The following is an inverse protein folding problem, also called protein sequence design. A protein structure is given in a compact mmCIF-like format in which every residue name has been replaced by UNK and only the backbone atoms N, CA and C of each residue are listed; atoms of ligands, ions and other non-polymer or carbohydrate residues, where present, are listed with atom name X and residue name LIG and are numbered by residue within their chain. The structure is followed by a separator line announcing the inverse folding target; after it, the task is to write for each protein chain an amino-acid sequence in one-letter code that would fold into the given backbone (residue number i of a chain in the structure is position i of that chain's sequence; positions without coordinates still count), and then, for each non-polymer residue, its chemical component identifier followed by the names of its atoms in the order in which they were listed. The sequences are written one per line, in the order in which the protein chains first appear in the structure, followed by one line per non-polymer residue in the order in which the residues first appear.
data_IF_570795210446
#
_entry.id   IF_570795210446
#
_cell.length_a   1.000
_cell.length_b   1.000
_cell.length_c   1.000
_cell.angle_alpha   90.00
_cell.angle_beta   90.00
_cell.angle_gamma   90.00
#
_symmetry.space_group_name_H-M   'P 1'
#
loop_
_entity.id
_entity.type
_entity.pdbx_description
1 polymer ?
#
# COMPACT_ATOMS: atom_id res chain seq x y z
N UNK A 1 -13.24 -7.36 -18.64
CA UNK A 1 -12.63 -8.44 -17.86
C UNK A 1 -13.38 -8.95 -16.77
N UNK A 2 -13.72 -10.31 -16.54
CA UNK A 2 -13.86 -10.67 -14.95
C UNK A 2 -12.76 -10.61 -14.16
N UNK A 3 -13.31 -9.63 -13.05
CA UNK A 3 -12.64 -9.47 -11.54
C UNK A 3 -12.97 -9.92 -10.54
N UNK A 4 -12.84 -11.10 -9.67
CA UNK A 4 -13.39 -11.10 -8.43
C UNK A 4 -12.51 -10.33 -7.18
N UNK A 5 -13.27 -10.10 -5.92
CA UNK A 5 -12.85 -9.72 -5.19
C UNK A 5 -12.45 -10.86 -3.72
N UNK A 6 -11.25 -11.08 -3.34
CA UNK A 6 -10.82 -11.78 -1.88
C UNK A 6 -10.99 -10.50 -1.07
N UNK A 7 -11.66 -10.65 0.04
CA UNK A 7 -12.08 -9.81 1.28
C UNK A 7 -12.06 -8.55 1.14
N UNK A 8 -13.25 -8.26 2.16
CA UNK A 8 -13.09 -6.61 2.36
C UNK A 8 -13.02 -6.35 3.46
N UNK A 9 -11.71 -6.78 4.28
CA UNK A 9 -10.79 -6.06 5.59
C UNK A 9 -10.73 -5.03 5.43
N UNK A 10 -9.72 -4.66 4.19
CA UNK A 10 -9.43 -3.45 3.91
C UNK A 10 -10.02 -2.52 3.39
N UNK A 11 -10.14 -1.09 3.60
CA UNK A 11 -10.82 -0.60 3.42
C UNK A 11 -11.15 -0.13 2.22
N UNK A 12 -10.01 -0.20 1.47
CA UNK A 12 -9.33 -0.16 0.10
C UNK A 12 -9.95 -0.82 -1.22
N UNK A 13 -10.76 -2.18 -0.69
CA UNK A 13 -11.66 -2.77 -1.33
C UNK A 13 -12.57 -2.60 -1.48
N UNK A 14 -13.52 -1.26 -0.96
CA UNK A 14 -14.84 -0.87 -1.54
C UNK A 14 -14.46 0.14 -2.68
N UNK A 15 -13.16 0.92 -2.52
CA UNK A 15 -12.69 2.18 -4.20
C UNK A 15 -12.65 1.05 -4.86
N UNK A 16 -11.72 -0.17 -4.99
CA UNK A 16 -11.24 -0.74 -5.85
C UNK A 16 -12.54 -1.54 -6.25
N UNK A 17 -13.76 -1.99 -5.79
CA UNK A 17 -14.58 -2.03 -6.38
C UNK A 17 -15.76 -1.54 -7.02
N UNK A 18 -15.71 -0.06 -6.91
CA UNK A 18 -16.25 0.56 -7.48
C UNK A 18 -15.43 1.11 -9.05
N UNK A 19 -14.09 1.02 -8.71
CA UNK A 19 -13.36 1.27 -10.18
C UNK A 19 -13.86 -0.14 -11.37
N UNK A 20 -13.83 -1.06 -10.37
CA UNK A 20 -14.16 -2.35 -11.27
C UNK A 20 -15.80 -2.32 -11.98
N UNK A 21 -16.75 -1.59 -11.12
CA UNK A 21 -18.01 -1.72 -11.67
C UNK A 21 -17.68 -0.48 -12.89
N UNK A 22 -17.33 0.44 -12.71
CA UNK A 22 -17.48 2.47 -13.44
C UNK A 22 -16.71 1.61 -14.40
N UNK A 23 -15.75 0.71 -14.19
CA UNK A 23 -14.94 0.07 -15.61
C UNK A 23 -15.43 -0.17 -16.83
N UNK A 24 -14.84 0.06 -18.20
CA UNK A 24 -15.97 -0.32 -19.29
C UNK A 24 -15.25 -1.47 -19.91
N UNK A 25 -14.04 -1.98 -19.14
CA UNK A 25 -13.03 -2.90 -19.41
C UNK A 25 -13.05 -4.17 -18.61
N UNK A 26 -13.81 -4.03 -17.66
CA UNK A 26 -13.87 -5.10 -16.50
C UNK A 26 -15.40 -5.10 -15.81
N UNK A 27 -15.70 -5.92 -15.00
CA UNK A 27 -16.71 -6.34 -14.32
C UNK A 27 -16.40 -6.65 -13.19
N UNK A 28 -16.87 -6.56 -11.76
CA UNK A 28 -16.61 -7.37 -10.84
C UNK A 28 -17.47 -8.38 -10.61
N UNK A 29 -16.95 -9.60 -10.55
CA UNK A 29 -18.08 -10.63 -10.68
C UNK A 29 -17.96 -11.37 -9.55
N UNK A 30 -17.43 -11.36 -8.88
CA UNK A 30 -17.85 -12.07 -7.63
C UNK A 30 -17.11 -11.66 -6.29
N UNK A 31 -17.42 -12.19 -5.09
CA UNK A 31 -17.13 -11.67 -3.84
C UNK A 31 -16.91 -12.99 -3.41
N UNK A 32 -15.22 -12.86 -2.36
CA UNK A 32 -15.53 -13.81 -0.83
C UNK A 32 -14.85 -12.94 0.21
N UNK A 33 -15.23 -13.49 1.03
CA UNK A 33 -14.96 -13.12 2.49
C UNK A 33 -14.53 -13.89 2.86
N UNK A 34 -13.76 -13.77 4.23
CA UNK A 34 -13.98 -14.80 5.98
C UNK A 34 -14.57 -14.41 6.64
N UNK A 35 -15.31 -13.31 6.86
CA UNK A 35 -16.62 -13.24 7.14
C UNK A 35 -17.54 -13.10 6.65
N UNK A 36 -18.44 -13.95 6.63
CA UNK A 36 -19.79 -14.11 6.29
C UNK A 36 -20.50 -12.82 5.93
N UNK A 37 -20.30 -12.23 7.13
CA UNK A 37 -21.34 -10.97 7.22
C UNK A 37 -20.96 -9.81 6.31
N UNK A 38 -19.81 -9.67 6.18
CA UNK A 38 -18.80 -8.54 5.80
C UNK A 38 -19.41 -8.76 3.77
N UNK A 39 -18.71 -10.19 3.89
CA UNK A 39 -18.90 -11.06 2.36
C UNK A 39 -20.63 -10.61 1.68
N UNK A 40 -21.39 -10.87 2.59
CA UNK A 40 -22.79 -11.11 1.85
C UNK A 40 -22.83 -9.22 1.78
N UNK A 41 -22.61 -8.81 2.44
CA UNK A 41 -23.08 -6.98 2.60
C UNK A 41 -22.42 -6.37 1.51
N UNK A 42 -21.12 -6.64 1.35
CA UNK A 42 -20.20 -6.35 -0.10
C UNK A 42 -20.84 -6.97 -1.51
N UNK A 43 -20.89 -8.06 -1.06
CA UNK A 43 -22.00 -9.10 -2.40
C UNK A 43 -22.95 -8.33 -3.01
N UNK A 44 -23.65 -8.10 -1.86
CA UNK A 44 -25.45 -6.94 -2.15
C UNK A 44 -25.20 -5.73 -2.60
N UNK A 45 -24.11 -5.13 -1.96
CA UNK A 45 -24.08 -3.65 -2.24
C UNK A 45 -23.39 -3.63 -4.04
N UNK A 46 -22.94 -4.36 -4.70
CA UNK A 46 -22.70 -4.13 -5.85
C UNK A 46 -23.26 -5.55 -6.83
N UNK A 47 -24.33 -5.86 -6.11
CA UNK A 47 -24.93 -6.62 -7.54
C UNK A 47 -24.60 -8.19 -7.80
N UNK A 48 -23.15 -8.79 -6.80
CA UNK A 48 -22.76 -9.41 -7.37
C UNK A 48 -22.76 -11.10 -6.67
N UNK A 49 -22.60 -12.25 -7.08
CA UNK A 49 -22.27 -13.70 -6.07
C UNK A 49 -21.59 -13.72 -5.04
N UNK A 50 -21.92 -13.52 -3.84
CA UNK A 50 -21.39 -14.28 -2.66
C UNK A 50 -20.96 -15.93 -2.98
N UNK A 51 -19.50 -16.04 -2.82
CA UNK A 51 -19.20 -17.26 -2.62
C UNK A 51 -18.56 -17.20 -1.18
N UNK A 52 -19.00 -18.69 -0.64
CA UNK A 52 -18.43 -18.78 0.91
C UNK A 52 -17.39 -19.61 1.38
N UNK A 53 -17.25 -20.60 0.46
CA UNK A 53 -16.16 -21.10 0.22
C UNK A 53 -14.89 -20.41 -1.55
N UNK A 54 -13.49 -20.24 -0.61
CA UNK A 54 -12.98 -19.37 -1.60
C UNK A 54 -12.32 -20.17 -2.63
N UNK A 55 -12.44 -21.71 -2.92
CA UNK A 55 -12.27 -22.52 -3.97
C UNK A 55 -13.36 -22.62 -5.13
N UNK A 56 -14.55 -21.96 -4.79
CA UNK A 56 -16.12 -21.85 -5.40
C UNK A 56 -15.77 -20.88 -6.10
N UNK A 57 -14.78 -19.71 -5.46
CA UNK A 57 -14.67 -18.26 -6.08
C UNK A 57 -13.66 -18.61 -7.20
N UNK A 58 -12.90 -19.36 -6.67
CA UNK A 58 -11.56 -19.10 -7.82
C UNK A 58 -11.85 -20.21 -9.01
N UNK A 59 -12.99 -21.16 -8.97
CA UNK A 59 -13.32 -21.86 -9.75
C UNK A 59 -14.12 -21.29 -11.15
N UNK A 60 -14.63 -19.96 -10.45
CA UNK A 60 -15.30 -19.04 -11.88
C UNK A 60 -14.69 -19.24 -13.04
N UNK A 61 -15.02 -18.22 -13.91
CA UNK A 61 -14.68 -17.77 -15.00
C UNK A 61 -13.67 -16.14 -15.13
N UNK A 62 -13.62 -15.57 -13.72
CA UNK A 62 -12.71 -14.53 -13.27
C UNK A 62 -11.45 -14.59 -13.76
N UNK A 63 -10.79 -13.32 -14.30
CA UNK A 63 -9.71 -13.87 -15.31
C UNK A 63 -8.27 -13.03 -14.03
N UNK A 64 -9.04 -12.36 -13.01
CA UNK A 64 -8.14 -11.89 -11.98
C UNK A 64 -8.81 -11.85 -10.97
N UNK A 65 -8.11 -11.49 -9.85
CA UNK A 65 -8.51 -11.33 -7.91
C UNK A 65 -7.99 -10.30 -7.97
N UNK A 66 -8.96 -9.62 -6.85
CA UNK A 66 -7.96 -8.51 -5.64
C UNK A 66 -8.10 -8.82 -4.48
N UNK A 67 -6.88 -8.83 -3.67
CA UNK A 67 -6.96 -9.47 -2.65
C UNK A 67 -6.41 -8.26 -1.59
N UNK A 68 -7.79 -7.88 -0.55
CA UNK A 68 -7.52 -7.35 0.09
C UNK A 68 -8.33 -7.79 1.76
N UNK A 69 -7.55 -8.72 1.93
CA UNK A 69 -7.71 -9.47 3.62
C UNK A 69 -6.53 -8.66 4.37
N UNK A 70 -6.66 -9.31 5.53
CA UNK A 70 -5.36 -8.93 6.58
C UNK A 70 -4.78 -9.10 6.11
N UNK A 71 -3.38 -8.33 6.65
CA UNK A 71 -1.74 -8.63 6.15
C UNK A 71 -1.20 -9.89 6.10
N UNK A 72 -1.89 -11.07 7.23
CA UNK A 72 -1.24 -11.92 7.56
C UNK A 72 -1.91 -13.24 6.38
N UNK A 73 -2.84 -13.16 6.03
CA UNK A 73 -3.78 -13.74 5.01
C UNK A 73 -3.41 -13.55 3.81
N UNK A 74 -2.62 -12.38 3.19
CA UNK A 74 -1.83 -12.10 1.96
C UNK A 74 -1.07 -13.47 1.29
N UNK A 75 -0.66 -14.03 1.90
CA UNK A 75 0.06 -15.11 1.61
C UNK A 75 -0.98 -16.56 0.77
N UNK A 76 -1.85 -16.79 1.65
CA UNK A 76 -3.09 -17.82 1.69
C UNK A 76 -3.83 -17.91 0.39
N UNK A 77 -4.31 -16.34 0.48
CA UNK A 77 -5.22 -15.94 -0.80
C UNK A 77 -4.39 -15.72 -2.39
N UNK A 78 -3.25 -15.07 -2.15
CA UNK A 78 -2.15 -15.14 -3.36
C UNK A 78 -2.04 -16.44 -3.52
N UNK A 79 -1.43 -17.68 -3.12
CA UNK A 79 -0.63 -18.68 -3.37
C UNK A 79 -2.39 -19.61 -4.48
N UNK A 80 -3.38 -19.73 -2.95
CA UNK A 80 -5.01 -19.91 -4.45
C UNK A 80 -5.04 -19.46 -5.32
N UNK A 81 -5.11 -17.99 -5.72
CA UNK A 81 -5.35 -17.45 -6.82
C UNK A 81 -4.23 -17.60 -7.87
N UNK A 82 -3.20 -18.47 -7.60
CA UNK A 82 -1.93 -18.18 -8.51
C UNK A 82 -2.21 -19.82 -9.11
N UNK A 83 -2.32 -20.31 -7.78
CA UNK A 83 -2.97 -22.07 -8.34
C UNK A 83 -3.83 -22.13 -8.66
N UNK A 84 -5.16 -21.51 -8.71
CA UNK A 84 -5.90 -21.27 -9.84
C UNK A 84 -5.95 -20.56 -11.28
N UNK A 85 -4.66 -19.96 -11.71
CA UNK A 85 -4.42 -19.24 -12.68
C UNK A 85 -5.08 -17.99 -12.98
N UNK A 86 -5.32 -17.51 -11.23
CA UNK A 86 -5.87 -16.12 -11.73
C UNK A 86 -5.02 -15.07 -11.56
N UNK A 87 -4.41 -13.61 -11.95
CA UNK A 87 -3.93 -12.69 -12.34
C UNK A 87 -4.18 -11.68 -10.83
N UNK A 88 -3.39 -11.42 -9.90
CA UNK A 88 -3.38 -11.04 -8.68
C UNK A 88 -3.13 -9.19 -8.44
N UNK A 89 -3.88 -8.61 -8.00
CA UNK A 89 -3.24 -7.67 -7.32
C UNK A 89 -3.76 -7.37 -6.04
N UNK A 90 -2.90 -7.30 -5.24
CA UNK A 90 -2.42 -7.58 -3.52
C UNK A 90 -2.43 -5.83 -3.22
N UNK A 91 -2.84 -6.15 -1.92
CA UNK A 91 -2.82 -4.86 -0.76
C UNK A 91 -1.60 -4.90 -0.35
N UNK A 92 -1.24 -3.93 -0.20
CA UNK A 92 -0.13 -3.39 0.73
C UNK A 92 0.07 -3.63 2.46
N UNK A 93 0.73 -4.05 2.96
CA UNK A 93 1.77 -5.01 2.73
C UNK A 93 1.72 -6.26 2.11
N UNK A 94 2.36 -6.29 0.76
CA UNK A 94 2.64 -7.81 0.53
C UNK A 94 2.76 -9.02 1.42
N UNK A 95 3.09 -9.15 2.54
CA UNK A 95 3.12 -9.70 3.67
C UNK A 95 3.18 -9.38 4.43
N UNK A 96 3.25 -10.03 6.31
CA UNK A 96 4.14 -9.94 7.22
C UNK A 96 5.21 -10.33 7.26
N UNK A 97 5.98 -11.19 6.62
CA UNK A 97 7.05 -11.47 6.22
C UNK A 97 7.56 -12.11 4.91
N UNK A 98 8.92 -11.69 5.35
CA UNK A 98 9.86 -11.68 3.97
C UNK A 98 9.89 -12.84 3.11
N UNK A 99 9.82 -13.98 3.85
CA UNK A 99 9.91 -15.24 3.20
C UNK A 99 8.05 -16.01 2.92
N UNK A 100 7.12 -15.05 3.20
CA UNK A 100 5.66 -15.27 2.80
C UNK A 100 5.52 -14.35 1.70
N UNK A 101 6.26 -13.40 1.50
CA UNK A 101 6.18 -12.45 0.30
C UNK A 101 7.28 -13.15 -0.97
N UNK A 102 8.56 -14.14 -0.62
CA UNK A 102 8.99 -14.34 -1.54
C UNK A 102 8.04 -15.78 -1.86
N UNK A 103 7.19 -16.30 -1.21
CA UNK A 103 6.46 -17.55 -1.72
C UNK A 103 5.66 -17.17 -2.82
N UNK A 104 4.95 -16.46 -2.10
CA UNK A 104 3.58 -15.50 -3.14
C UNK A 104 4.37 -15.32 -4.77
N UNK A 105 5.15 -14.42 -4.98
CA UNK A 105 6.42 -13.77 -5.72
C UNK A 105 6.58 -15.35 -6.50
N UNK A 106 7.48 -16.66 -6.07
CA UNK A 106 7.43 -17.85 -6.30
C UNK A 106 5.72 -18.34 -7.18
N UNK A 107 5.35 -18.61 -6.38
CA UNK A 107 3.56 -19.22 -6.69
C UNK A 107 3.81 -18.33 -7.95
N UNK A 108 3.09 -17.21 -7.95
CA UNK A 108 2.60 -16.28 -8.98
C UNK A 108 3.79 -16.76 -10.66
N UNK A 109 5.05 -16.42 -10.10
CA UNK A 109 5.71 -16.78 -11.24
C UNK A 109 5.75 -18.12 -11.71
N UNK A 110 5.70 -18.83 -10.92
CA UNK A 110 5.39 -20.59 -11.28
C UNK A 110 4.31 -20.97 -12.30
N UNK A 111 2.80 -20.59 -11.67
CA UNK A 111 1.59 -20.60 -12.56
C UNK A 111 1.75 -19.38 -13.74
N UNK A 112 2.76 -19.09 -13.91
CA UNK A 112 2.84 -17.73 -15.31
C UNK A 112 1.68 -16.52 -14.77
N UNK A 113 1.62 -16.28 -13.53
CA UNK A 113 0.30 -15.58 -13.23
C UNK A 113 1.06 -14.27 -13.23
N UNK A 114 0.12 -12.91 -13.23
CA UNK A 114 0.95 -11.62 -12.87
C UNK A 114 0.60 -11.53 -11.01
N UNK A 115 1.86 -10.95 -10.52
CA UNK A 115 1.43 -10.69 -9.05
C UNK A 115 1.61 -9.03 -8.99
N UNK A 116 0.88 -7.84 -9.11
CA UNK A 116 1.20 -6.42 -9.27
C UNK A 116 0.46 -5.94 -7.45
N UNK A 117 1.34 -5.36 -6.88
CA UNK A 117 0.85 -4.91 -5.46
C UNK A 117 0.60 -3.43 -5.91
N UNK A 118 -0.65 -3.08 -4.80
CA UNK A 118 -1.22 -2.45 -4.43
C UNK A 118 -0.41 -0.81 -4.02
N UNK A 119 0.69 -0.02 -4.84
CA UNK A 119 1.06 0.97 -4.48
C UNK A 119 0.32 2.26 -5.02
N UNK A 120 -0.59 3.08 -5.11
CA UNK A 120 -1.58 3.54 -5.60
C UNK A 120 -0.99 4.89 -5.91
N UNK A 121 -0.20 5.78 -4.45
CA UNK A 121 0.73 6.69 -4.62
C UNK A 121 1.38 6.79 -5.78
N UNK A 122 2.06 5.61 -6.51
CA UNK A 122 2.84 5.90 -7.88
C UNK A 122 1.99 6.24 -9.13
N UNK A 123 0.25 6.56 -9.08
CA UNK A 123 -0.30 7.22 -9.98
C UNK A 123 -0.30 8.61 -9.70
N UNK A 124 0.10 9.29 -8.39
CA UNK A 124 -0.04 10.57 -8.16
C UNK A 124 0.90 11.90 -9.24
N UNK A 125 0.46 12.75 -10.10
CA UNK A 125 0.86 13.54 -10.37
C UNK A 125 1.94 13.74 -9.74
N UNK A 126 2.03 14.48 -8.66
CA UNK A 126 3.16 15.41 -7.66
C UNK A 126 4.35 14.13 -7.72
N UNK A 127 3.87 12.85 -7.62
CA UNK A 127 5.10 12.32 -7.46
C UNK A 127 5.76 11.75 -8.67
N UNK A 128 5.18 11.46 -9.90
CA UNK A 128 5.37 11.09 -10.95
C UNK A 128 6.33 12.21 -11.68
N UNK A 129 5.91 13.83 -11.46
CA UNK A 129 7.02 15.13 -11.84
C UNK A 129 7.75 15.11 -11.14
N UNK A 130 7.55 14.52 -9.75
CA UNK A 130 9.25 14.48 -8.66
C UNK A 130 9.87 13.62 -9.31
N UNK A 131 9.27 12.85 -9.61
CA UNK A 131 10.33 11.44 -10.36
C UNK A 131 10.86 12.41 -11.81
N UNK A 132 10.54 12.51 -12.51
CA UNK A 132 11.06 13.14 -13.75
C UNK A 132 12.41 14.23 -13.58
N UNK A 133 11.47 14.72 -12.00
CA UNK A 133 12.60 16.00 -11.90
C UNK A 133 14.13 15.72 -11.35
N UNK A 134 14.22 14.66 -10.39
CA UNK A 134 15.09 13.97 -10.08
C UNK A 134 15.88 13.56 -10.90
N UNK A 135 14.85 12.57 -11.75
CA UNK A 135 15.78 11.42 -12.91
C UNK A 135 16.46 12.53 -13.94
N UNK A 136 16.06 14.03 -14.46
CA UNK A 136 16.55 14.67 -15.37
C UNK A 136 17.67 15.39 -14.97
N UNK A 137 17.68 15.25 -13.10
CA UNK A 137 19.31 16.04 -12.71
C UNK A 137 19.22 17.10 -12.33
N UNK A 138 17.86 17.82 -12.03
CA UNK A 138 17.80 19.24 -11.89
C UNK A 138 18.08 19.68 -10.51
N UNK A 139 18.08 18.72 -9.29
CA UNK A 139 18.45 18.69 -8.31
C UNK A 139 19.87 18.22 -8.17
N UNK A 140 20.58 17.75 -8.98
CA UNK A 140 21.82 17.09 -8.87
C UNK A 140 21.62 16.01 -7.75
N UNK A 141 22.63 15.62 -6.98
CA UNK A 141 22.60 14.44 -6.80
C UNK A 141 22.32 14.58 -5.02
N UNK A 142 20.80 13.92 -4.98
CA UNK A 142 20.23 13.65 -3.88
C UNK A 142 21.65 13.43 -2.35
N UNK A 143 21.28 14.09 -1.39
CA UNK A 143 21.59 13.79 -0.58
C UNK A 143 21.14 13.59 1.00
N UNK A 144 19.60 14.37 0.98
CA UNK A 144 19.07 14.04 2.11
C UNK A 144 17.66 13.39 1.95
N UNK A 145 16.43 13.15 2.65
CA UNK A 145 15.39 12.81 2.65
C UNK A 145 14.63 13.27 3.61
N UNK A 146 13.43 14.16 4.26
CA UNK A 146 12.55 13.72 5.26
C UNK A 146 10.89 13.86 4.68
N UNK A 147 10.52 12.61 5.44
CA UNK A 147 9.26 11.83 4.47
C UNK A 147 8.55 11.91 6.18
N UNK A 148 7.12 12.49 5.95
CA UNK A 148 6.51 11.85 6.80
C UNK A 148 5.10 11.46 6.61
N UNK A 149 4.22 10.04 6.65
CA UNK A 149 2.86 9.52 6.57
C UNK A 149 2.29 9.63 7.80
N UNK A 150 1.65 10.70 8.38
CA UNK A 150 0.90 10.34 9.38
C UNK A 150 -0.27 10.08 9.52
N UNK A 151 -1.14 9.27 9.81
CA UNK A 151 -2.61 8.39 9.70
C UNK A 151 -3.17 9.06 11.26
N UNK A 152 -4.43 8.84 10.74
CA UNK A 152 -5.54 8.23 11.58
C UNK A 152 -5.34 6.86 12.21
N UNK A 153 -5.79 6.21 13.75
CA UNK A 153 -5.33 4.72 13.68
C UNK A 153 -6.25 4.10 13.13
N UNK A 154 -5.81 3.61 12.84
CA UNK A 154 -7.63 2.53 11.89
C UNK A 154 -8.61 1.64 12.37
N UNK A 155 -7.62 1.14 13.97
CA UNK A 155 -8.50 0.13 15.07
C UNK A 155 -8.76 -1.25 14.09
N UNK A 156 -9.45 -2.00 14.84
CA UNK A 156 -10.01 -3.00 14.09
C UNK A 156 -8.64 -4.20 13.65
N UNK A 157 -8.70 -4.98 13.04
CA UNK A 157 -7.25 -5.71 12.85
C UNK A 157 -5.88 -4.92 12.69
N UNK A 158 -6.01 -3.87 12.21
CA UNK A 158 -4.51 -2.79 12.22
C UNK A 158 -4.05 -3.01 13.53
N UNK A 159 -4.90 -2.99 14.85
CA UNK A 159 -4.13 -3.07 16.32
C UNK A 159 -3.65 -4.45 16.45
N UNK A 160 -4.33 -5.57 15.79
CA UNK A 160 -3.81 -7.02 16.37
C UNK A 160 -2.57 -7.13 15.60
N UNK A 161 -1.63 -7.02 16.28
CA UNK A 161 0.11 -7.62 15.64
C UNK A 161 -0.38 -9.02 15.15
N UNK A 162 -0.57 -10.23 15.39
CA UNK A 162 -1.17 -11.17 14.80
C UNK A 162 -1.69 -11.09 12.95
N UNK A 163 -2.63 -10.20 13.14
CA UNK A 163 -3.55 -9.77 11.93
C UNK A 163 -2.43 -8.45 11.07
N UNK A 164 -1.89 -7.89 11.62
CA UNK A 164 -0.75 -6.65 10.89
C UNK A 164 0.29 -6.95 10.70
N UNK A 165 0.75 -7.71 11.71
CA UNK A 165 2.21 -7.74 11.69
C UNK A 165 2.71 -6.64 12.05
N UNK A 166 2.67 -5.54 12.70
CA UNK A 166 2.83 -4.21 13.99
C UNK A 166 1.72 -3.00 13.43
N UNK A 167 2.13 -1.70 13.86
CA UNK A 167 1.06 -0.73 13.74
C UNK A 167 1.63 0.35 12.93
N UNK A 168 2.04 1.73 12.74
CA UNK A 168 1.93 2.51 12.01
C UNK A 168 3.32 2.49 11.74
N UNK A 169 4.04 2.03 12.30
CA UNK A 169 5.31 1.66 11.50
C UNK A 169 5.36 0.73 9.62
N UNK A 170 4.23 -0.24 10.36
CA UNK A 170 3.89 -1.46 8.68
C UNK A 170 3.32 -0.75 8.07
N UNK A 171 2.35 -0.14 8.83
CA UNK A 171 1.08 0.95 7.74
C UNK A 171 1.87 1.94 6.88
N UNK A 172 2.76 2.99 7.59
CA UNK A 172 3.12 3.96 6.73
C UNK A 172 4.66 3.74 5.85
N UNK A 173 5.47 2.90 6.84
CA UNK A 173 6.64 3.01 6.05
C UNK A 173 6.41 2.35 4.41
N UNK A 174 5.83 1.45 4.58
CA UNK A 174 5.89 1.01 3.03
C UNK A 174 5.65 1.96 1.56
N UNK A 175 4.28 3.15 1.98
CA UNK A 175 3.74 3.63 1.33
C UNK A 175 5.21 4.74 0.84
N UNK A 176 5.94 5.08 2.16
CA UNK A 176 6.97 6.07 1.75
C UNK A 176 8.36 5.11 1.35
N UNK A 177 8.36 3.98 1.39
CA UNK A 177 9.33 3.41 0.78
C UNK A 177 9.36 2.84 -0.26
N UNK A 178 8.19 2.75 -0.76
CA UNK A 178 7.82 2.54 -2.24
C UNK A 178 8.19 3.77 -3.03
N UNK A 179 8.11 4.84 -2.84
CA UNK A 179 7.83 6.30 -3.56
C UNK A 179 9.12 6.05 -3.71
N UNK A 180 10.21 6.44 -2.57
CA UNK A 180 11.70 6.42 -2.28
C UNK A 180 12.14 5.73 -3.07
N UNK A 181 12.24 4.08 -3.35
CA UNK A 181 12.53 3.26 -4.42
C UNK A 181 12.42 3.81 -5.70
N UNK A 182 11.25 3.87 -5.80
CA UNK A 182 10.90 3.88 -7.50
C UNK A 182 11.43 5.72 -7.53
N UNK A 183 11.43 6.62 -6.92
CA UNK A 183 12.13 7.92 -7.17
C UNK A 183 13.51 8.03 -7.43
N UNK A 184 14.01 7.54 -6.36
CA UNK A 184 15.83 7.27 -6.29
C UNK A 184 16.39 6.10 -7.03
N UNK A 185 15.26 5.12 -7.11
CA UNK A 185 16.23 4.10 -8.19
C UNK A 185 17.44 3.49 -7.10
N UNK A 186 17.29 3.83 -5.53
CA UNK A 186 18.43 3.28 -4.81
C UNK A 186 17.73 2.42 -3.66
N UNK A 187 18.68 1.40 -2.75
CA UNK A 187 18.33 0.34 -2.54
C UNK A 187 19.04 1.52 -1.07
N UNK A 188 18.00 0.95 0.20
CA UNK A 188 18.67 0.62 1.55
C UNK A 188 19.71 0.19 1.74
N UNK A 189 20.73 0.34 2.78
CA UNK A 189 21.83 -0.19 3.01
C UNK A 189 21.78 -0.35 4.51
N UNK A 190 21.25 0.57 5.49
CA UNK A 190 21.07 0.36 6.75
C UNK A 190 19.86 1.28 6.76
N UNK A 191 19.53 0.84 8.66
CA UNK A 191 18.05 0.91 9.00
C UNK A 191 18.45 1.41 10.00
N UNK A 192 18.01 2.49 11.13
CA UNK A 192 17.82 2.61 12.56
C UNK A 192 16.34 3.03 12.87
N UNK A 193 15.84 2.55 14.03
CA UNK A 193 14.49 3.46 14.18
C UNK A 193 14.63 3.41 15.81
N UNK A 194 13.60 4.39 15.96
CA UNK A 194 13.29 4.50 17.80
C UNK A 194 11.38 4.44 17.77
N UNK A 195 10.78 3.49 17.73
CA UNK A 195 9.27 3.91 17.56
C UNK A 195 8.90 3.74 19.28
N UNK A 196 7.81 3.51 19.21
CA UNK A 196 6.99 3.68 20.90
C UNK A 196 5.52 3.69 20.21
N UNK A 197 4.53 3.47 21.78
CA UNK A 197 3.19 3.14 21.63
C UNK A 197 2.81 4.52 22.92
N UNK A 198 2.81 5.67 22.39
CA UNK A 198 2.29 6.41 23.19
C UNK A 198 0.85 7.50 23.00
N UNK A 199 0.72 6.92 21.78
CA UNK A 199 -1.00 8.33 21.08
C UNK A 199 -1.71 7.57 21.44
N UNK A 200 -1.82 5.95 21.76
CA UNK A 200 -3.15 5.15 21.50
C UNK A 200 -2.72 3.88 22.76
N UNK A 201 -3.98 3.74 23.75
CA UNK A 201 -3.77 2.47 24.80
C UNK A 201 -4.30 1.31 23.75
N UNK A 202 -3.13 0.32 22.56
CA UNK A 202 -3.12 -0.85 21.78
C UNK A 202 -1.36 -1.44 22.13
N UNK A 203 -1.36 -2.16 21.58
CA UNK A 203 0.03 -3.54 21.78
C UNK A 203 0.89 -2.88 20.41
N UNK A 204 1.01 -2.34 19.31
CA UNK A 204 1.65 -2.16 18.58
C UNK A 204 2.11 -0.82 18.89
N UNK A 205 3.38 -0.75 17.88
CA UNK A 205 3.83 1.00 17.58
C UNK A 205 3.15 1.77 17.33
N UNK A 206 2.61 3.00 17.66
CA UNK A 206 1.98 4.09 16.78
C UNK A 206 2.84 5.17 16.75
N UNK A 207 3.71 5.80 16.90
CA UNK A 207 4.61 6.72 16.79
C UNK A 207 6.31 6.50 16.72
N UNK A 208 7.16 6.79 15.99
CA UNK A 208 8.77 6.81 16.14
C UNK A 208 9.17 7.63 14.94
N UNK A 209 10.70 7.37 14.96
CA UNK A 209 11.58 7.66 13.22
C UNK A 209 11.87 6.71 13.01
N UNK A 210 12.36 6.27 12.22
CA UNK A 210 13.15 5.84 11.22
C UNK A 210 14.24 6.80 10.30
N UNK A 211 15.38 6.66 10.66
CA UNK A 211 16.57 6.50 9.89
C UNK A 211 17.14 5.75 9.08
N UNK A 212 16.97 6.21 7.84
CA UNK A 212 17.84 5.10 6.85
C UNK A 212 19.04 5.66 6.45
N UNK A 213 19.88 4.98 5.73
CA UNK A 213 21.23 5.36 4.90
C UNK A 213 20.72 3.95 3.57
N UNK A 214 20.88 4.66 2.45
CA UNK A 214 20.70 4.56 0.91
C UNK A 214 21.85 4.15 0.16
N UNK A 215 21.70 3.49 -0.31
CA UNK A 215 23.48 3.54 -1.35
C UNK A 215 23.36 5.17 -2.35
N UNK A 216 24.77 5.24 -2.36
CA UNK A 216 25.25 6.63 -2.86
C UNK A 216 24.88 7.67 -1.46
N UNK A 217 24.85 7.22 -0.21
CA UNK A 217 24.94 8.30 0.66
C UNK A 217 24.19 8.79 1.31
N UNK A 218 22.77 8.71 0.73
CA UNK A 218 21.24 9.54 1.10
C UNK A 218 21.39 8.90 2.34
N UNK A 219 20.56 9.73 2.87
CA UNK A 219 20.01 9.62 4.37
C UNK A 219 18.42 10.24 3.92
N UNK A 220 17.72 9.58 5.07
CA UNK A 220 16.64 9.34 4.70
C UNK A 220 16.01 9.61 5.92
N UNK A 221 14.87 10.15 6.76
CA UNK A 221 13.75 10.05 7.96
C UNK A 221 12.51 10.27 7.35
N UNK A 222 11.92 9.05 8.66
CA UNK A 222 10.33 9.15 7.83
C UNK A 222 9.96 8.71 9.48
N UNK A 223 8.74 9.74 9.42
CA UNK A 223 8.25 9.54 10.45
C UNK A 223 6.27 8.85 10.00
N UNK A 224 6.18 8.01 10.72
CA UNK A 224 5.10 7.01 10.17
C UNK A 224 4.37 6.56 11.55
N UNK A 225 3.48 8.12 12.01
CA UNK A 225 2.65 7.72 13.06
C UNK A 225 1.44 8.02 12.99
N UNK A 226 0.76 7.20 13.99
CA UNK A 226 -0.76 7.33 13.34
C UNK A 226 -1.09 8.44 14.52
N UNK A 227 -0.57 9.92 14.05
CA UNK A 227 -0.36 10.85 14.58
C UNK A 227 -1.62 11.95 14.54
N UNK A 228 -2.57 11.74 13.33
CA UNK A 228 -3.31 12.20 13.11
C UNK A 228 -4.55 12.14 13.88
N UNK A 229 -5.51 13.31 14.54
CA UNK A 229 -6.65 12.74 15.56
C UNK A 229 -7.88 12.85 14.44
N UNK A 230 -8.86 12.51 15.30
CA UNK A 230 -10.24 11.89 15.01
C UNK A 230 -10.86 13.00 13.78
N UNK A 231 -10.91 14.38 14.16
CA UNK A 231 -10.98 15.43 13.40
C UNK A 231 -9.87 15.31 12.45
N UNK A 232 -9.16 15.26 12.24
CA UNK A 232 -7.88 15.96 11.05
C UNK A 232 -9.07 15.77 9.48
N UNK A 233 -8.76 16.30 8.47
CA UNK A 233 -10.05 16.66 7.51
C UNK A 233 -9.91 15.65 6.94
N UNK A 234 -8.97 14.82 6.24
CA UNK A 234 -8.42 13.48 5.78
C UNK A 234 -7.85 12.38 6.62
N UNK A 235 -7.99 11.50 6.19
CA UNK A 235 -6.89 9.86 6.74
C UNK A 235 -5.84 10.34 7.13
N UNK A 236 -4.58 10.91 6.42
CA UNK A 236 -3.28 11.51 6.25
C UNK A 236 -3.15 12.23 5.50
N UNK A 237 -1.68 12.67 6.42
CA UNK A 237 -0.78 13.30 5.24
C UNK A 237 0.02 12.03 4.38
N UNK A 238 1.12 12.51 3.62
CA UNK A 238 2.10 12.37 3.08
C UNK A 238 3.42 13.58 2.15
N UNK A 239 4.09 13.72 2.90
CA UNK A 239 4.87 14.90 2.96
C UNK A 239 6.31 14.46 2.78
N UNK A 240 7.09 14.67 1.54
CA UNK A 240 8.41 14.91 1.24
C UNK A 240 9.21 15.89 0.82
N UNK A 241 10.30 15.94 1.47
CA UNK A 241 11.30 16.88 1.47
C UNK A 241 13.00 16.37 0.76
N UNK A 242 13.04 16.56 -0.60
CA UNK A 242 14.30 16.13 -1.32
C UNK A 242 15.11 17.31 -1.44
N UNK A 243 16.34 16.88 -0.50
CA UNK A 243 17.80 17.64 -0.81
C UNK A 243 19.00 17.50 -1.69
N UNK A 244 19.11 18.03 -2.57
CA UNK A 244 20.02 17.68 -3.48
C UNK A 244 21.35 18.74 -3.43
N UNK A 245 22.24 18.65 -4.32
CA UNK A 245 23.29 19.02 -4.34
C UNK A 245 23.29 20.46 -5.01
N UNK A 246 22.04 20.92 -5.99
CA UNK A 246 21.63 21.78 -6.70
C UNK A 246 20.09 22.51 -6.74
N UNK A 247 19.06 21.92 -5.88
CA UNK A 247 17.91 22.31 -5.44
C UNK A 247 17.51 21.44 -4.41
N UNK A 248 15.96 21.55 -3.91
CA UNK A 248 15.60 21.20 -2.98
C UNK A 248 14.04 21.11 -3.84
N UNK A 249 13.09 20.12 -3.42
CA UNK A 249 11.66 20.02 -3.68
C UNK A 249 11.25 19.69 -2.23
N UNK A 250 10.12 20.33 -2.75
CA UNK A 250 8.99 19.80 -1.58
C UNK A 250 8.06 19.35 -1.60
N UNK A 251 7.35 17.88 -1.57
CA UNK A 251 6.25 17.84 -1.61
C UNK A 251 5.26 17.49 -1.13
N UNK A 252 3.78 17.44 -0.90
CA UNK A 252 2.75 17.39 -0.33
C UNK A 252 1.40 17.29 -1.54
N UNK A 253 1.65 15.90 -1.08
CA UNK A 253 0.41 14.94 -1.85
C UNK A 253 -1.21 15.51 -1.41
N UNK A 254 -1.26 16.39 -0.61
CA UNK A 254 -2.49 16.79 0.04
C UNK A 254 -2.82 18.01 0.03
N UNK A 255 -1.44 18.95 -0.76
CA UNK A 255 -1.67 20.45 -0.30
C UNK A 255 -2.80 21.21 -1.40
N UNK A 256 -3.16 20.45 -2.20
CA UNK A 256 -4.21 21.11 -3.18
C UNK A 256 -5.63 20.49 -2.82
N UNK A 257 -6.48 21.22 -1.82
CA UNK A 257 -7.82 20.97 -1.71
C UNK A 257 -8.77 22.55 -2.05
N UNK A 258 -10.10 21.75 -1.76
CA UNK A 258 -10.79 22.54 -1.66
C UNK A 258 -11.38 22.21 0.05
N UNK A 259 -11.66 23.23 0.63
CA UNK A 259 -11.78 22.98 2.27
C UNK A 259 -13.83 23.13 2.12
N UNK A 260 -13.93 21.63 2.65
CA UNK A 260 -15.83 21.59 2.69
C UNK A 260 -15.98 21.52 4.07
N UNK A 261 -17.01 22.40 4.99
CA UNK A 261 -17.44 22.43 6.45
C UNK A 261 -18.60 21.86 6.28
N UNK A 262 -18.88 20.16 6.66
CA UNK A 262 -19.61 19.53 6.71
C UNK A 262 -20.75 19.11 7.78
N UNK A 263 -21.71 19.95 8.24
CA UNK A 263 -22.60 19.78 8.93
C UNK A 263 -23.28 18.87 9.42
N UNK A 264 -23.23 18.14 8.57
CA UNK A 264 -24.46 16.73 8.29
C UNK A 264 -23.48 15.37 8.79
N UNK A 265 -21.89 15.50 9.13
CA UNK A 265 -21.13 14.45 9.04
C UNK A 265 -19.84 15.61 10.97
N UNK A 266 -20.75 16.50 11.30
CA UNK A 266 -20.10 17.72 11.95
C UNK A 266 -18.48 17.31 12.05
N UNK A 267 -18.13 17.37 10.94
CA UNK A 267 -16.98 17.64 10.34
C UNK A 267 -16.19 18.42 9.20
N UNK A 268 -14.95 19.25 9.06
CA UNK A 268 -14.40 19.61 8.33
C UNK A 268 -13.55 18.84 7.38
N UNK A 269 -14.04 18.49 6.06
CA UNK A 269 -13.32 17.42 4.95
C UNK A 269 -12.53 18.64 3.88
N UNK A 270 -11.50 17.57 3.84
CA UNK A 270 -10.62 18.23 1.97
C UNK A 270 -10.95 16.98 1.40
N UNK A 271 -10.88 18.19 -0.07
CA UNK A 271 -11.79 17.43 -1.49
C UNK A 271 -10.51 17.71 -2.11
N UNK A 272 -9.52 16.53 -2.58
CA UNK A 272 -8.14 17.14 -2.90
C UNK A 272 -8.51 17.41 -4.38
N UNK A 273 -7.32 17.72 -4.88
CA UNK A 273 -7.53 18.02 -6.39
C UNK A 273 -6.33 17.58 -7.45
N UNK A 274 -6.30 16.13 -7.08
CA UNK A 274 -5.33 14.98 -7.46
C UNK A 274 -6.34 13.93 -7.90
N UNK A 275 -5.44 13.54 -9.03
CA UNK A 275 -6.21 12.27 -9.64
C UNK A 275 -6.63 10.91 -8.76
N UNK A 276 -7.66 10.54 -9.29
CA UNK A 276 -7.82 9.15 -8.46
C UNK A 276 -6.61 8.15 -8.71
N UNK A 277 -5.97 8.12 -7.58
CA UNK A 277 -4.67 7.35 -7.49
C UNK A 277 -5.32 5.51 -7.25
N UNK A 278 -6.51 5.41 -7.00
CA UNK A 278 -7.29 3.51 -6.80
C UNK A 278 -7.34 3.47 -8.50
N UNK A 279 -8.18 4.71 -8.72
CA UNK A 279 -8.68 4.53 -10.80
C UNK A 279 -7.35 4.31 -11.63
N UNK A 280 -6.05 5.14 -11.03
CA UNK A 280 -4.85 4.72 -11.86
C UNK A 280 -4.30 3.41 -11.22
N UNK A 281 -4.24 2.50 -10.33
CA UNK A 281 -4.15 1.93 -9.81
C UNK A 281 -4.58 0.33 -10.65
N UNK A 282 -6.06 0.36 -10.28
CA UNK A 282 -6.49 -0.48 -10.77
C UNK A 282 -7.21 -0.58 -12.55
N UNK A 283 -6.88 0.64 -13.28
CA UNK A 283 -6.77 0.64 -14.27
C UNK A 283 -5.40 0.09 -15.21
N UNK A 284 -4.58 0.45 -14.49
CA UNK A 284 -2.97 -0.18 -15.10
C UNK A 284 -2.87 -2.12 -14.98
N UNK A 285 -3.81 -2.22 -13.74
CA UNK A 285 -3.60 -3.57 -13.67
C UNK A 285 -4.37 -4.26 -14.67
N UNK A 286 -5.63 -4.03 -14.83
CA UNK A 286 -6.57 -4.51 -16.23
C UNK A 286 -6.14 -4.52 -17.15
N UNK A 287 -4.75 -3.03 -17.54
CA UNK A 287 -4.38 -3.28 -18.64
C UNK A 287 -3.16 -4.06 -19.12
N UNK A 288 -1.96 -4.25 -18.07
CA UNK A 288 -1.38 -4.92 -17.78
C UNK A 288 -1.56 -6.54 -17.78
N UNK A 289 -2.84 -7.15 -17.23
CA UNK A 289 -3.20 -8.54 -17.68
C UNK A 289 -3.77 -8.47 -19.27
N UNK A 290 -4.91 -7.73 -19.78
CA UNK A 290 -5.13 -7.34 -21.18
C UNK A 290 -4.14 -7.79 -21.88
N UNK A 291 -2.73 -6.80 -22.10
CA UNK A 291 -1.42 -6.33 -22.86
C UNK A 291 -0.30 -7.58 -22.60
N UNK A 292 -0.66 -8.47 -21.36
CA UNK A 292 0.42 -9.50 -21.29
C UNK A 292 1.73 -9.24 -20.60
N UNK A 293 2.31 -7.86 -20.49
CA UNK A 293 3.16 -6.49 -19.62
C UNK A 293 3.31 -7.27 -18.38
N UNK A 294 4.57 -7.57 -17.98
CA UNK A 294 5.58 -7.22 -16.18
C UNK A 294 4.15 -6.08 -15.81
N UNK A 295 4.51 -6.33 -14.47
CA UNK A 295 3.69 -5.82 -13.52
C UNK A 295 4.78 -4.66 -13.45
N UNK A 296 3.95 -3.29 -13.43
CA UNK A 296 4.00 -2.05 -13.24
C UNK A 296 4.63 -2.35 -11.85
N UNK A 297 4.14 -2.71 -10.57
CA UNK A 297 4.27 -2.54 -9.18
C UNK A 297 4.60 -4.08 -9.32
N UNK A 298 5.76 -4.60 -8.85
CA UNK A 298 5.83 -6.08 -8.96
C UNK A 298 5.59 -6.17 -7.53
N UNK A 299 5.57 -7.67 -7.40
CA UNK A 299 6.11 -8.44 -5.94
C UNK A 299 7.31 -7.83 -5.40
N UNK A 300 8.66 -8.27 -6.30
CA UNK A 300 9.74 -7.32 -5.78
C UNK A 300 9.80 -6.49 -5.05
N UNK A 301 9.13 -5.40 -5.55
CA UNK A 301 8.73 -3.92 -4.97
C UNK A 301 8.21 -4.06 -4.02
N UNK A 302 6.81 -4.94 -3.65
CA UNK A 302 6.41 -5.02 -2.09
C UNK A 302 7.48 -5.39 -1.19
N UNK A 303 8.55 -7.02 -1.82
CA UNK A 303 8.75 -7.16 -0.68
C UNK A 303 10.55 -6.58 -0.18
N UNK A 304 10.82 -5.48 -0.70
CA UNK A 304 12.11 -4.71 -1.32
C UNK A 304 11.68 -3.59 0.36
N UNK A 305 9.98 -3.37 0.26
CA UNK A 305 9.37 -2.30 0.64
C UNK A 305 9.37 -3.38 2.52
N UNK A 306 8.73 -4.05 2.13
CA UNK A 306 8.84 -5.37 3.69
C UNK A 306 9.68 -4.93 4.68
N UNK A 307 11.13 -5.56 3.33
CA UNK A 307 12.22 -5.60 4.36
C UNK A 307 12.93 -4.51 5.15
N UNK A 308 12.30 -3.15 4.84
CA UNK A 308 13.13 -2.08 5.38
C UNK A 308 11.72 -2.11 6.65
N UNK A 309 10.83 -2.33 6.66
CA UNK A 309 9.76 -2.52 7.82
C UNK A 309 10.19 -3.34 8.67
N UNK A 310 10.41 -4.46 8.38
CA UNK A 310 11.01 -5.89 9.24
C UNK A 310 12.64 -5.19 9.74
N UNK A 311 13.35 -4.27 8.96
CA UNK A 311 14.58 -3.84 9.38
C UNK A 311 14.38 -2.45 10.64
N UNK A 312 13.21 -1.83 10.56
CA UNK A 312 12.96 -0.96 11.51
C UNK A 312 12.43 -1.61 12.55
N UNK A 313 11.28 -2.71 12.43
CA UNK A 313 10.92 -3.19 13.90
C UNK A 313 12.21 -4.22 15.08
N UNK A 314 12.89 -4.92 13.71
CA UNK A 314 14.19 -5.09 14.21
C UNK A 314 14.84 -4.44 15.15
N UNK A 315 15.54 -3.19 14.18
CA UNK A 315 16.37 -1.86 14.99
C UNK A 315 15.67 -1.70 15.95
N UNK A 316 14.34 -1.28 16.23
CA UNK A 316 13.68 -1.44 17.52
C UNK A 316 14.20 -1.90 18.29
N UNK A 317 13.67 -2.66 18.13
CA UNK A 317 13.73 -4.01 19.35
C UNK A 317 15.40 -4.32 19.94
N UNK A 318 16.63 -4.00 18.92
CA UNK A 318 17.38 -4.40 19.45
C UNK A 318 18.32 -3.15 19.86
N UNK A 319 17.91 -2.00 19.97
CA UNK A 319 18.28 -0.91 20.40
C UNK A 319 19.48 -0.49 19.01
N UNK A 320 19.55 -1.21 17.87
CA UNK A 320 21.26 -0.74 17.24
C UNK A 320 20.31 -0.56 15.37
N UNK A 321 21.35 -0.21 14.70
CA UNK A 321 20.87 -0.10 13.61
C UNK A 321 21.46 -1.69 12.94
N UNK A 322 20.30 -1.50 11.56
CA UNK A 322 20.24 -2.84 10.92
C UNK A 322 20.85 -2.74 9.34
N UNK A 323 21.98 -3.43 9.02
CA UNK A 323 22.28 -3.28 7.62
C UNK A 323 21.61 -4.07 6.67
N UNK A 324 21.45 -4.31 5.37
CA UNK A 324 20.71 -4.95 4.47
C UNK A 324 21.43 -5.36 3.19
#
# INVERSE_FOLDING_TARGET
MKVAVISFAHMHAYSYAEHLTASPDAELSAVWDEDETRGMEAASRYGVPYYRELDELLRTDAAAVIVCSENARHKEHVIAAAAAGKHVLCEKPIAVDPDDAEAMIRACRDNGVILQIAFPVRYSPVIRQARELIRSGQLGSIIGVNATNHGKMPGGWFIDPQLSGGGAAVDHIVHVMDILFWVLEKKVTRVHAELDTRLHDIEVEDCGIVLLEMESGIIAAIDPSWSRPASYPIWGDLVISFTGTKGTLHLDLHKQASVFYNDVKDKTEWMLWTDDLDEGLVGDFLAIVREGRPASISGEDGLATLRVVRSALASHLSGRAIEL
#
